data_IF_636377823014
#
_entry.id   IF_636377823014
#
_cell.length_a   1.000
_cell.length_b   1.000
_cell.length_c   1.000
_cell.angle_alpha   90.00
_cell.angle_beta   90.00
_cell.angle_gamma   90.00
#
_symmetry.space_group_name_H-M   'P 1'
#
loop_
_entity.id
_entity.type
_entity.pdbx_description
1 polymer ?
#
# COMPACT_ATOMS: atom_id res chain seq x y z
N UNK A 1 -33.65 -1.55 33.96
CA UNK A 1 -32.48 -1.43 32.91
C UNK A 1 -32.08 -1.97 32.11
N UNK A 2 -31.97 -1.86 30.48
CA UNK A 2 -31.79 -2.45 29.02
C UNK A 2 -30.58 -2.42 28.75
N UNK A 3 -30.22 -3.88 28.64
CA UNK A 3 -28.96 -3.97 28.49
C UNK A 3 -28.83 -3.65 26.58
N UNK A 4 -28.16 -2.93 26.31
CA UNK A 4 -26.95 -2.65 25.24
C UNK A 4 -26.84 -3.91 24.52
N UNK A 5 -27.63 -4.86 23.90
CA UNK A 5 -27.47 -5.53 22.83
C UNK A 5 -26.79 -5.10 21.52
N UNK A 6 -25.55 -5.11 21.65
CA UNK A 6 -24.52 -4.90 20.26
C UNK A 6 -24.95 -6.86 19.92
N UNK A 7 -25.63 -6.18 18.08
CA UNK A 7 -25.88 -6.97 17.13
C UNK A 7 -24.98 -7.68 16.59
N UNK A 8 -23.53 -7.01 15.80
CA UNK A 8 -22.86 -6.79 14.96
C UNK A 8 -21.80 -5.71 15.59
N UNK A 9 -20.08 -6.56 14.90
CA UNK A 9 -18.69 -5.82 15.16
C UNK A 9 -18.03 -5.75 14.01
N UNK A 10 -17.88 -4.87 13.58
CA UNK A 10 -16.83 -5.13 12.07
C UNK A 10 -15.46 -4.45 12.39
N UNK A 11 -14.61 -5.25 11.83
CA UNK A 11 -13.54 -5.49 12.12
C UNK A 11 -12.68 -5.32 10.79
N UNK A 12 -12.25 -4.00 10.69
CA UNK A 12 -11.04 -3.15 10.18
C UNK A 12 -10.06 -4.74 9.73
N UNK A 13 -9.23 -4.56 8.58
CA UNK A 13 -8.04 -5.61 8.81
C UNK A 13 -6.96 -4.99 9.63
N UNK A 14 -6.31 -4.23 8.75
CA UNK A 14 -5.23 -3.10 9.06
C UNK A 14 -5.14 -2.79 10.47
N UNK A 15 -4.09 -3.22 11.00
CA UNK A 15 -4.06 -2.68 12.46
C UNK A 15 -5.17 -3.14 13.59
N UNK A 16 -6.05 -3.76 13.14
CA UNK A 16 -7.01 -4.55 13.76
C UNK A 16 -6.79 -5.68 14.52
N UNK A 17 -7.42 -6.66 13.17
CA UNK A 17 -7.01 -7.85 12.91
C UNK A 17 -5.39 -8.16 12.73
N UNK A 18 -4.65 -7.55 11.67
CA UNK A 18 -3.12 -7.75 12.03
C UNK A 18 -2.53 -6.27 11.86
N UNK A 19 -1.32 -6.29 12.27
CA UNK A 19 -0.37 -4.98 12.09
C UNK A 19 0.49 -5.55 10.49
N UNK A 20 0.48 -4.38 9.97
CA UNK A 20 1.42 -3.71 8.86
C UNK A 20 2.42 -3.16 9.34
N UNK A 21 3.32 -3.46 8.46
CA UNK A 21 4.89 -3.53 8.83
C UNK A 21 5.07 -2.59 7.35
N UNK A 22 5.15 -1.01 7.65
CA UNK A 22 5.54 -0.56 6.14
C UNK A 22 7.25 0.27 6.44
N UNK A 23 7.68 -0.03 7.54
CA UNK A 23 9.40 0.16 7.50
C UNK A 23 9.44 -1.69 6.68
N UNK A 24 9.22 -2.97 7.13
CA UNK A 24 9.58 -3.56 6.72
C UNK A 24 9.16 -3.69 4.44
N UNK A 25 7.81 -3.56 4.60
CA UNK A 25 7.50 -3.17 3.40
C UNK A 25 8.64 -2.63 2.34
N UNK A 26 8.22 -1.01 2.53
CA UNK A 26 9.32 0.01 1.70
C UNK A 26 10.85 -0.62 2.00
N UNK A 27 11.82 -0.97 3.22
CA UNK A 27 12.50 -1.39 3.15
C UNK A 27 12.97 -2.75 2.11
N UNK A 28 11.96 -3.45 1.42
CA UNK A 28 12.12 -4.92 0.92
C UNK A 28 11.81 -4.04 -0.73
N UNK A 29 11.12 -3.02 -0.68
CA UNK A 29 11.06 -2.36 -1.86
C UNK A 29 12.42 -1.55 -2.27
N UNK A 30 12.59 -1.06 -1.57
CA UNK A 30 13.75 -0.29 -1.95
C UNK A 30 15.21 -1.00 -2.22
N UNK A 31 15.06 -2.27 -1.96
CA UNK A 31 16.03 -3.52 -2.61
C UNK A 31 16.11 -3.57 -4.08
N UNK A 32 15.04 -3.47 -4.41
CA UNK A 32 14.70 -3.22 -5.63
C UNK A 32 14.83 -1.71 -6.71
N UNK A 33 15.16 -0.81 -6.51
CA UNK A 33 14.90 0.61 -6.95
C UNK A 33 16.16 1.45 -6.08
N UNK A 34 16.86 2.25 -6.92
CA UNK A 34 17.81 3.37 -6.55
C UNK A 34 17.19 4.34 -5.56
N UNK A 35 16.19 4.57 -5.21
CA UNK A 35 15.30 4.89 -4.03
C UNK A 35 15.19 4.84 -2.72
N UNK A 36 15.40 5.60 -1.71
CA UNK A 36 15.05 5.06 -0.32
C UNK A 36 13.69 4.77 -0.29
N UNK A 37 13.49 3.89 1.07
CA UNK A 37 12.38 3.73 1.36
C UNK A 37 11.10 5.27 1.66
N UNK A 38 12.17 6.46 1.89
CA UNK A 38 10.99 6.86 2.10
C UNK A 38 10.55 8.10 1.12
N UNK A 39 11.34 7.87 -0.23
CA UNK A 39 11.12 8.63 -1.01
C UNK A 39 10.22 7.57 -2.16
N UNK A 40 10.16 6.16 -1.91
CA UNK A 40 9.14 5.23 -2.52
C UNK A 40 7.91 5.51 -1.80
N UNK A 41 7.77 5.46 -0.22
CA UNK A 41 6.53 6.03 0.46
C UNK A 41 6.06 7.55 0.13
N UNK A 42 6.87 8.17 -0.39
CA UNK A 42 6.21 9.45 -1.04
C UNK A 42 5.76 9.03 -2.44
N UNK A 43 6.08 8.39 -2.98
CA UNK A 43 5.48 7.76 -4.52
C UNK A 43 3.93 7.31 -4.04
N UNK A 44 4.14 6.20 -3.28
CA UNK A 44 2.59 5.77 -3.15
C UNK A 44 1.85 6.42 -2.38
N UNK A 45 2.10 7.50 -1.12
CA UNK A 45 1.34 8.24 -0.10
C UNK A 45 1.02 9.70 -0.62
N UNK A 46 1.65 10.50 -1.24
CA UNK A 46 2.30 11.34 -1.22
C UNK A 46 1.40 12.21 -2.48
N UNK A 47 1.10 13.31 -2.02
CA UNK A 47 0.39 14.45 -2.92
C UNK A 47 -1.26 14.72 -3.21
N UNK A 48 -1.70 15.39 -3.67
CA UNK A 48 -3.21 15.67 -3.38
C UNK A 48 -4.78 14.67 -3.80
N UNK A 49 -4.14 13.59 -4.70
CA UNK A 49 -4.76 11.86 -5.29
C UNK A 49 -3.39 11.14 -5.17
N UNK A 50 -3.39 10.78 -3.96
CA UNK A 50 -2.10 9.75 -3.75
C UNK A 50 -2.52 8.25 -4.35
N UNK A 51 -1.30 7.36 -5.23
CA UNK A 51 -1.74 6.11 -6.33
C UNK A 51 -2.01 5.14 -5.12
N UNK A 52 -1.78 4.90 -3.93
CA UNK A 52 -2.24 3.78 -3.10
C UNK A 52 -4.17 4.43 -3.08
N UNK A 53 -4.75 5.58 -2.78
CA UNK A 53 -5.92 5.51 -2.65
C UNK A 53 -6.49 5.55 -3.87
N UNK A 54 -5.72 5.48 -5.31
CA UNK A 54 -6.37 5.32 -6.78
C UNK A 54 -6.57 3.91 -6.51
N UNK A 55 -5.89 3.24 -6.02
CA UNK A 55 -5.78 1.30 -6.39
C UNK A 55 -6.68 1.06 -5.37
N UNK A 56 -6.36 1.77 -3.77
CA UNK A 56 -7.52 1.00 -3.26
C UNK A 56 -9.02 1.12 -3.64
N UNK A 57 -9.49 2.37 -3.62
CA UNK A 57 -10.70 2.48 -4.63
C UNK A 57 -11.44 1.97 -6.02
N UNK A 58 -10.23 1.21 -6.77
CA UNK A 58 -10.59 0.83 -7.85
C UNK A 58 -10.75 1.21 -9.40
N UNK A 59 -9.67 2.90 -9.06
CA UNK A 59 -9.84 3.68 -9.86
C UNK A 59 -8.42 3.42 -10.52
N UNK A 60 -7.70 2.73 -10.09
CA UNK A 60 -6.68 1.88 -10.81
C UNK A 60 -6.07 0.81 -11.27
N UNK A 61 -5.80 -0.03 -11.96
CA UNK A 61 -5.93 -1.56 -12.26
C UNK A 61 -4.90 -1.99 -11.71
N UNK A 62 -4.11 -3.10 -11.26
CA UNK A 62 -3.16 -3.87 -10.37
C UNK A 62 -1.64 -3.31 -11.32
N UNK A 63 -2.37 -4.03 -13.17
CA UNK A 63 -1.10 -3.30 -13.68
C UNK A 63 -0.80 -2.62 -14.19
N UNK A 64 -1.82 -1.43 -14.08
CA UNK A 64 -1.27 0.48 -13.71
C UNK A 64 -0.63 0.71 -12.97
N UNK A 65 -1.34 0.48 -11.71
CA UNK A 65 0.04 0.84 -10.46
C UNK A 65 1.35 -0.15 -10.47
N UNK A 66 1.55 -1.16 -11.19
CA UNK A 66 3.00 -1.44 -11.23
C UNK A 66 3.65 -0.64 -12.35
N UNK A 67 3.02 -0.59 -13.04
CA UNK A 67 3.41 -0.04 -14.31
C UNK A 67 4.22 2.09 -13.80
N UNK A 68 3.56 2.39 -13.15
CA UNK A 68 3.34 3.60 -11.99
C UNK A 68 4.73 3.36 -10.99
N UNK A 69 4.64 2.25 -10.80
CA UNK A 69 5.94 2.14 -9.37
C UNK A 69 7.33 1.78 -10.15
N UNK A 70 7.17 1.09 -11.64
CA UNK A 70 8.58 1.04 -12.50
C UNK A 70 8.87 2.36 -12.41
N UNK A 71 8.12 3.29 -13.23
CA UNK A 71 8.42 4.43 -13.84
C UNK A 71 9.07 5.92 -12.71
N UNK A 72 8.02 5.53 -11.71
CA UNK A 72 8.18 6.93 -10.62
C UNK A 72 8.89 6.25 -9.20
N UNK A 73 8.58 5.48 -8.95
CA UNK A 73 9.39 4.53 -7.81
C UNK A 73 10.60 4.25 -8.12
N UNK A 74 10.66 4.37 -10.00
CA UNK A 74 12.18 3.22 -10.47
C UNK A 74 12.37 1.60 -9.42
N UNK A 75 11.22 0.96 -9.40
CA UNK A 75 11.09 -0.96 -9.00
C UNK A 75 11.67 -1.32 -10.16
N UNK A 76 12.45 -2.07 -9.88
CA UNK A 76 13.50 -3.01 -11.33
C UNK A 76 12.92 -4.29 -10.26
N UNK A 77 11.89 -4.96 -10.98
CA UNK A 77 11.27 -6.60 -10.68
C UNK A 77 11.61 -7.49 -11.48
N UNK A 78 12.34 -8.52 -11.06
CA UNK A 78 12.89 -9.72 -12.29
C UNK A 78 11.38 -10.30 -12.35
N UNK A 79 11.53 -10.61 -13.79
CA UNK A 79 10.60 -11.03 -14.33
C UNK A 79 9.81 -12.14 -13.24
N UNK A 80 10.48 -13.56 -12.86
CA UNK A 80 10.26 -14.66 -12.03
C UNK A 80 9.83 -14.10 -10.53
N UNK A 81 9.65 -12.88 -10.75
CA UNK A 81 9.26 -12.21 -8.97
C UNK A 81 7.71 -11.90 -9.55
N UNK A 82 7.01 -11.89 -10.52
CA UNK A 82 5.66 -11.17 -11.33
C UNK A 82 4.68 -12.57 -11.44
#
# INVERSE_FOLDING_TARGET
>A
MGSNVISAVLFDFGNVLYMFDYGRFFGAAASYSPLSSVQIQQVVFGGTDPVARRYETGRMGSDEFLTLLQREARIDLPADRL
#
